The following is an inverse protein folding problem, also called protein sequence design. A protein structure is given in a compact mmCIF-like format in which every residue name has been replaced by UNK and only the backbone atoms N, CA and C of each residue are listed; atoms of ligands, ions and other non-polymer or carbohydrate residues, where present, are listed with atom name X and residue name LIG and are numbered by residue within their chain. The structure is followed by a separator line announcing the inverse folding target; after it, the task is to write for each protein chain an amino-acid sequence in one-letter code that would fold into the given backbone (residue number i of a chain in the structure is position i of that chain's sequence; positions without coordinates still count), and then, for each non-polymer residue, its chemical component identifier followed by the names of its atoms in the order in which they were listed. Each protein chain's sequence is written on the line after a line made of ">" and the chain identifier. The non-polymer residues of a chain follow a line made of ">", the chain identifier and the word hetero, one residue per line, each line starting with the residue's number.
data_IF_698488878992
#
_entry.id   IF_698488878992
#
_cell.length_a   1.000
_cell.length_b   1.000
_cell.length_c   1.000
_cell.angle_alpha   90.00
_cell.angle_beta   90.00
_cell.angle_gamma   90.00
#
_symmetry.space_group_name_H-M   'P 1'
#
loop_
_entity.id
_entity.type
_entity.pdbx_description
1 polymer ?
#
# COMPACT_ATOMS: atom_id res chain seq x y z
N UNK A 1 -12.90 10.56 1.20
CA UNK A 1 -11.75 11.26 0.66
C UNK A 1 -10.35 10.46 1.38
N UNK A 2 -9.54 9.95 0.61
CA UNK A 2 -8.08 9.31 0.94
C UNK A 2 -7.40 10.29 1.80
N UNK A 3 -6.61 9.99 2.53
CA UNK A 3 -5.87 10.57 3.52
C UNK A 3 -4.07 10.21 3.09
N UNK A 4 -4.29 9.57 2.04
CA UNK A 4 -3.15 9.13 1.83
C UNK A 4 -1.82 10.20 1.58
N UNK A 5 -0.09 10.22 1.89
CA UNK A 5 0.41 10.76 1.82
C UNK A 5 1.53 9.68 1.33
N UNK A 6 2.45 10.33 0.35
CA UNK A 6 3.44 10.21 -0.48
C UNK A 6 4.90 11.07 -0.28
N UNK A 7 5.63 10.14 0.66
CA UNK A 7 6.90 10.94 0.75
C UNK A 7 7.86 11.15 0.20
N UNK A 8 7.99 9.93 -1.11
CA UNK A 8 8.72 9.69 -1.73
C UNK A 8 9.78 8.11 -1.55
N UNK A 9 9.86 7.59 -0.24
CA UNK A 9 10.03 6.41 0.46
C UNK A 9 9.52 5.80 1.28
N UNK A 10 7.79 6.67 1.35
CA UNK A 10 6.44 5.67 2.22
C UNK A 10 5.16 6.56 1.65
N UNK A 11 4.45 5.47 1.52
CA UNK A 11 2.60 5.70 1.88
C UNK A 11 2.83 5.62 3.11
N UNK A 12 1.88 6.64 3.79
CA UNK A 12 1.41 7.04 4.97
C UNK A 12 -0.18 7.35 5.01
N UNK A 13 -1.05 6.80 5.53
CA UNK A 13 -2.51 6.93 5.78
C UNK A 13 -3.24 7.06 7.36
N UNK A 14 -3.47 7.91 7.80
CA UNK A 14 -4.02 8.47 9.44
C UNK A 14 -5.39 8.02 9.46
N UNK A 15 -5.84 7.62 10.42
CA UNK A 15 -7.18 7.24 10.69
C UNK A 15 -6.98 7.22 12.33
N UNK A 16 -8.39 8.00 12.69
CA UNK A 16 -7.94 8.08 14.22
C UNK A 16 -6.91 8.27 15.14
N UNK A 17 -6.40 9.13 14.43
CA UNK A 17 -5.26 9.75 15.03
C UNK A 17 -3.93 8.77 15.22
N UNK A 18 -3.93 7.91 14.13
CA UNK A 18 -3.08 6.51 14.23
C UNK A 18 -2.31 6.78 12.54
N UNK A 19 -1.48 6.12 12.36
CA UNK A 19 -0.85 6.15 11.14
C UNK A 19 -0.39 4.81 10.26
N UNK A 20 -1.12 4.40 9.94
CA UNK A 20 -0.34 2.94 8.98
C UNK A 20 0.57 3.62 7.78
N UNK A 21 1.38 2.15 7.24
CA UNK A 21 2.19 3.13 6.64
C UNK A 21 3.24 1.85 5.29
N UNK A 22 3.53 2.55 3.97
CA UNK A 22 4.21 1.23 3.50
C UNK A 22 5.29 1.66 3.06
N UNK A 23 6.64 0.95 3.27
CA UNK A 23 7.63 1.28 3.12
C UNK A 23 7.75 1.07 1.54
N UNK A 24 8.48 2.09 0.29
CA UNK A 24 8.17 1.23 -0.73
C UNK A 24 9.57 1.87 -1.84
N UNK A 25 10.23 1.83 -2.76
CA UNK A 25 10.88 2.03 -3.60
C UNK A 25 10.87 2.03 -4.96
N UNK A 26 11.11 2.88 -5.62
CA UNK A 26 10.63 3.14 -6.50
C UNK A 26 12.17 2.25 -8.08
N UNK A 27 12.19 1.71 -9.21
CA UNK A 27 12.79 1.76 -9.97
C UNK A 27 11.87 1.65 -11.58
N UNK A 28 12.29 2.62 -12.07
CA UNK A 28 11.56 2.59 -13.40
C UNK A 28 10.08 2.75 -12.83
N UNK A 29 9.51 2.02 -13.72
CA UNK A 29 7.94 2.11 -13.34
C UNK A 29 7.57 0.63 -12.84
N UNK A 30 8.54 0.08 -11.82
CA UNK A 30 8.09 -0.48 -10.84
C UNK A 30 8.16 -0.17 -9.38
N UNK A 31 7.22 -0.62 -8.57
CA UNK A 31 7.27 0.51 -7.06
C UNK A 31 7.41 -1.17 -6.12
N UNK A 32 8.71 -1.32 -5.67
CA UNK A 32 8.53 -2.40 -4.71
C UNK A 32 8.30 -2.17 -3.54
N UNK A 33 7.19 -3.00 -2.81
CA UNK A 33 6.40 -2.51 -1.41
C UNK A 33 7.37 -3.60 -0.20
N UNK A 34 8.02 -2.94 0.17
CA UNK A 34 9.24 -3.59 1.48
C UNK A 34 8.53 -3.71 2.65
N UNK A 35 7.11 -3.03 3.06
CA UNK A 35 6.59 -3.25 4.02
C UNK A 35 5.57 -2.30 4.27
N UNK A 36 4.31 -3.07 5.24
CA UNK A 36 3.24 -2.51 5.27
C UNK A 36 2.60 -2.66 6.71
N UNK A 37 2.71 -1.72 7.50
CA UNK A 37 2.58 -1.94 8.95
C UNK A 37 1.38 -0.86 9.44
N UNK A 38 0.67 -1.63 10.60
CA UNK A 38 -0.86 -0.58 11.35
C UNK A 38 -0.11 -0.59 12.26
N UNK A 39 -0.76 0.30 12.89
CA UNK A 39 -0.22 1.12 14.46
C UNK A 39 -1.24 -0.33 15.45
N UNK A 40 -0.63 -0.95 16.83
CA UNK A 40 -1.58 -1.64 17.37
C UNK A 40 -2.91 -1.26 17.51
N UNK A 41 -3.24 0.07 17.77
CA UNK A 41 -4.38 0.55 17.64
C UNK A 41 -5.42 0.38 17.10
N UNK A 42 -4.70 0.14 15.49
CA UNK A 42 -5.93 0.27 14.00
C UNK A 42 -5.75 -1.47 13.58
N UNK A 43 -5.21 -2.26 14.64
CA UNK A 43 -5.36 -3.89 14.62
C UNK A 43 -6.50 -4.52 14.18
N UNK A 44 -7.13 -5.30 13.50
CA UNK A 44 -8.24 -5.96 13.28
C UNK A 44 -9.47 -4.91 12.69
N UNK A 45 -8.68 -3.77 12.23
CA UNK A 45 -9.88 -2.63 11.74
C UNK A 45 -9.78 -2.17 10.08
N UNK A 46 -8.89 -3.18 9.71
CA UNK A 46 -9.06 -3.02 8.12
C UNK A 46 -8.02 -1.89 8.01
N UNK A 47 -7.72 -1.32 8.18
CA UNK A 47 -6.56 0.06 8.19
C UNK A 47 -5.67 0.11 7.31
N UNK A 48 -4.97 -1.30 7.30
CA UNK A 48 -3.66 -2.08 6.58
C UNK A 48 -4.34 -2.33 5.00
N UNK A 49 -5.59 -2.93 4.74
CA UNK A 49 -6.12 -2.98 3.79
C UNK A 49 -6.45 -1.90 2.77
N UNK A 50 -6.98 -0.39 3.81
CA UNK A 50 -7.71 0.58 3.14
C UNK A 50 -6.41 1.41 2.68
N UNK A 51 -5.06 1.17 3.50
CA UNK A 51 -3.59 1.94 2.98
C UNK A 51 -3.49 1.02 1.74
N UNK A 52 -3.50 -0.40 1.47
CA UNK A 52 -3.26 -0.87 0.45
C UNK A 52 -4.18 -0.40 -1.04
N UNK A 53 -5.31 -0.44 -0.83
CA UNK A 53 -6.77 0.08 -1.88
C UNK A 53 -5.94 1.26 -2.27
N UNK A 54 -5.64 2.02 -1.31
CA UNK A 54 -5.29 3.75 -1.33
C UNK A 54 -4.39 3.61 -2.51
N UNK A 55 -3.07 2.97 -1.84
CA UNK A 55 -1.73 2.93 -2.67
C UNK A 55 -1.69 2.01 -3.84
N UNK A 56 -2.53 1.21 -4.02
CA UNK A 56 -2.60 0.32 -4.95
C UNK A 56 -3.34 1.80 -6.40
N UNK A 57 -4.07 2.16 -6.30
CA UNK A 57 -4.94 3.23 -6.70
C UNK A 57 -4.00 4.33 -7.36
N UNK A 58 -3.35 4.87 -6.30
CA UNK A 58 -2.56 5.70 -6.66
C UNK A 58 -1.39 5.50 -7.66
N UNK A 59 -0.66 3.67 -7.43
CA UNK A 59 0.47 3.37 -8.46
C UNK A 59 -0.53 3.22 -9.37
N UNK A 60 -2.07 2.72 -9.95
CA UNK A 60 -2.13 2.76 -11.31
C UNK A 60 -2.39 4.06 -11.74
N UNK A 61 -2.47 5.16 -11.01
CA UNK A 61 -2.69 6.47 -11.67
C UNK A 61 -1.31 6.82 -12.15
N UNK A 62 -0.53 6.65 -11.75
CA UNK A 62 0.80 6.44 -12.02
C UNK A 62 1.59 5.38 -13.16
N UNK A 63 0.93 4.88 -13.51
CA UNK A 63 1.47 3.63 -14.48
C UNK A 63 2.58 2.87 -14.17
N UNK A 64 2.43 2.77 -12.55
CA UNK A 64 3.20 2.08 -11.99
C UNK A 64 2.66 0.44 -11.78
N UNK A 65 4.08 -0.95 -11.90
CA UNK A 65 3.13 -1.87 -11.58
C UNK A 65 4.20 -2.26 -10.30
N UNK A 66 3.25 -3.13 -8.82
CA UNK A 66 3.72 -3.57 -7.59
C UNK A 66 4.22 -4.39 -7.78
N UNK A 67 5.60 -4.49 -7.57
CA UNK A 67 6.01 -6.15 -6.57
C UNK A 67 6.18 -6.11 -4.67
N UNK A 68 5.32 -6.31 -4.86
CA UNK A 68 5.43 -6.97 -3.33
C UNK A 68 6.31 -8.04 -2.83
N UNK A 69 7.07 -7.08 -2.24
CA UNK A 69 8.23 -7.81 -0.86
C UNK A 69 7.65 -8.66 0.20
N UNK A 70 6.68 -7.64 0.74
CA UNK A 70 6.00 -7.80 2.33
C UNK A 70 5.12 -8.96 1.99
N UNK A 71 4.82 -9.63 2.55
CA UNK A 71 4.25 -10.75 2.55
C UNK A 71 2.69 -10.97 2.73
N UNK A 72 2.47 -9.36 3.67
CA UNK A 72 0.99 -9.21 3.33
C UNK A 72 0.68 -8.66 2.22
N UNK A 73 1.45 -7.76 1.54
CA UNK A 73 1.62 -7.17 0.44
C UNK A 73 0.78 -7.92 -0.83
N UNK A 74 2.01 -9.19 -0.41
CA UNK A 74 1.66 -10.09 -1.79
C UNK A 74 0.01 -10.84 -2.10
N UNK A 75 -0.05 -11.65 -0.34
CA UNK A 75 -1.08 -11.85 -0.46
C UNK A 75 -2.66 -10.65 -0.56
N UNK A 76 -2.49 -9.61 -0.20
CA UNK A 76 -3.67 -9.09 -0.78
C UNK A 76 -3.72 -8.51 -1.66
N UNK A 77 -2.84 -8.60 -2.57
CA UNK A 77 -2.63 -7.97 -4.04
C UNK A 77 -3.14 -9.52 -4.17
N UNK A 78 -2.92 -10.82 -4.69
CA UNK A 78 -2.88 -11.57 -4.63
C UNK A 78 -4.40 -12.28 -4.63
N UNK A 79 -5.39 -11.40 -4.00
CA UNK A 79 -6.93 -11.64 -3.57
C UNK A 79 -7.33 -10.42 -4.48
N UNK A 80 -6.74 -9.41 -4.43
CA UNK A 80 -7.46 -8.32 -4.82
C UNK A 80 -8.41 -8.34 -5.71
N UNK A 81 -9.30 -8.46 -6.37
CA UNK A 81 -10.07 -8.29 -8.06
C UNK A 81 -9.85 -7.53 -8.85
N UNK A 82 -9.28 -6.07 -7.87
CA UNK A 82 -9.28 -4.82 -8.20
C UNK A 82 -8.06 -4.43 -8.89
N UNK A 83 -7.27 -5.18 -8.39
CA UNK A 83 -5.86 -4.28 -8.33
C UNK A 83 -4.54 -5.97 -8.58
N UNK A 84 -5.03 -7.32 -8.53
CA UNK A 84 -4.31 -8.63 -8.70
C UNK A 84 -3.16 -7.96 -9.93
N UNK A 85 -3.76 -6.78 -11.51
CA UNK A 85 -3.17 -7.34 -12.69
C UNK A 85 -1.93 -6.27 -12.53
N UNK A 86 -1.92 -5.62 -10.70
CA UNK A 86 -0.69 -4.22 -10.73
C UNK A 86 0.28 -5.18 -10.34
N UNK A 87 0.44 -6.09 -10.63
CA UNK A 87 1.17 -7.25 -9.95
C UNK A 87 2.44 -7.43 -11.18
N UNK A 88 3.81 -6.86 -10.56
CA UNK A 88 4.64 -7.54 -11.89
C UNK A 88 6.04 -7.70 -11.11
#
# INVERSE_FOLDING_TARGET
>A
MTDLRDTGARYEMDEQGQTSWADYRLSGERLYLDHVESPTALRGTGAAGRLMAALSADARAKGLKITPICGYAAAWLRRSKEFADLVG
#
